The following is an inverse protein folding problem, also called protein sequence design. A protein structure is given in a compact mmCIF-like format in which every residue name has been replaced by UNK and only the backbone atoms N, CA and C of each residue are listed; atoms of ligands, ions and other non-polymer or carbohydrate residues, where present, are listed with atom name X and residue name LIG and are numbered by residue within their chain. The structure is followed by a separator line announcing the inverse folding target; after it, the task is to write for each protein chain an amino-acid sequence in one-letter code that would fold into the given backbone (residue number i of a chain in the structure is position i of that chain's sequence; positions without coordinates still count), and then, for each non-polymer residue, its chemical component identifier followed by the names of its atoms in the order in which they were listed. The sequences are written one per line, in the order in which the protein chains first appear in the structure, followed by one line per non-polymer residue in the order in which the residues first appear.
data_IF_474608112075
#
_entry.id   IF_474608112075
#
_cell.length_a   1.000
_cell.length_b   1.000
_cell.length_c   1.000
_cell.angle_alpha   90.00
_cell.angle_beta   90.00
_cell.angle_gamma   90.00
#
_symmetry.space_group_name_H-M   'P 1'
#
loop_
_entity.id
_entity.type
_entity.pdbx_description
1 polymer ?
#
# COMPACT_ATOMS: atom_id res chain seq x y z
N UNK A 1 -50.45 -8.48 28.72
CA UNK A 1 -48.78 -8.98 28.67
C UNK A 1 -48.94 -8.43 27.20
N UNK A 2 -47.83 -7.88 26.60
CA UNK A 2 -47.12 -8.10 25.27
C UNK A 2 -48.29 -7.34 24.27
N UNK A 3 -48.49 -5.87 24.22
CA UNK A 3 -48.36 -5.01 23.16
C UNK A 3 -47.00 -3.69 22.65
N UNK A 4 -46.80 -3.43 23.37
CA UNK A 4 -45.72 -1.99 23.82
C UNK A 4 -44.56 -2.83 23.13
N UNK A 5 -44.00 -3.44 22.55
CA UNK A 5 -42.27 -3.76 22.17
C UNK A 5 -42.45 -3.63 20.57
N UNK A 6 -43.25 -3.14 19.58
CA UNK A 6 -43.00 -3.13 18.16
C UNK A 6 -42.96 -2.00 17.90
N UNK A 7 -43.32 -0.74 18.48
CA UNK A 7 -43.26 0.55 17.88
C UNK A 7 -41.90 1.51 17.55
N UNK A 8 -40.94 0.72 18.19
CA UNK A 8 -39.65 1.31 18.56
C UNK A 8 -38.42 1.06 17.51
N UNK A 9 -38.70 -0.46 16.60
CA UNK A 9 -37.76 -0.44 16.30
C UNK A 9 -37.62 0.05 14.77
N UNK A 10 -38.73 0.96 14.73
CA UNK A 10 -38.73 1.19 12.79
C UNK A 10 -38.20 2.75 12.72
N UNK A 11 -38.07 3.46 13.81
CA UNK A 11 -37.85 4.68 13.65
C UNK A 11 -36.24 4.73 13.95
N UNK A 12 -35.54 3.92 14.27
CA UNK A 12 -33.66 3.85 14.05
C UNK A 12 -33.17 3.49 13.07
N UNK A 13 -34.13 3.00 12.20
CA UNK A 13 -33.28 2.23 11.13
C UNK A 13 -33.41 3.48 9.64
N UNK A 14 -34.07 4.86 10.06
CA UNK A 14 -34.08 5.47 9.15
C UNK A 14 -32.20 6.53 8.74
N UNK A 15 -32.15 7.11 9.98
CA UNK A 15 -30.78 7.46 10.77
C UNK A 15 -29.60 7.26 10.01
N UNK A 16 -29.11 5.74 9.92
CA UNK A 16 -28.33 4.77 9.61
C UNK A 16 -27.82 5.12 7.85
N UNK A 17 -28.45 5.82 7.05
CA UNK A 17 -28.83 5.90 5.21
C UNK A 17 -28.38 7.00 4.99
N UNK A 18 -28.54 8.02 6.00
CA UNK A 18 -27.88 9.99 5.33
C UNK A 18 -26.54 9.93 6.08
N UNK A 19 -25.78 8.92 6.87
CA UNK A 19 -24.46 9.19 6.65
C UNK A 19 -23.70 8.76 5.80
N UNK A 20 -24.25 7.60 4.75
CA UNK A 20 -22.94 6.62 4.11
C UNK A 20 -22.76 8.00 2.36
N UNK A 21 -24.19 9.25 2.35
CA UNK A 21 -23.64 9.63 1.03
C UNK A 21 -22.91 11.20 1.28
N UNK A 22 -22.43 11.36 2.89
CA UNK A 22 -21.45 12.88 2.43
C UNK A 22 -20.35 12.78 2.84
N UNK A 23 -19.29 11.59 2.71
CA UNK A 23 -18.35 11.07 2.74
C UNK A 23 -17.58 10.87 1.45
N UNK A 24 -18.35 11.00 0.07
CA UNK A 24 -17.82 11.00 -0.99
C UNK A 24 -17.23 12.18 -1.46
N UNK A 25 -17.09 13.19 -0.83
CA UNK A 25 -16.64 14.56 -2.00
C UNK A 25 -15.12 15.42 -1.82
N UNK A 26 -14.53 14.74 -1.17
CA UNK A 26 -12.44 14.28 -0.83
C UNK A 26 -11.80 13.98 -1.65
N UNK A 27 -12.28 13.90 -2.84
CA UNK A 27 -11.86 13.60 -4.34
C UNK A 27 -10.54 14.91 -4.20
N UNK A 28 -9.58 14.21 -3.47
CA UNK A 28 -8.47 15.09 -3.41
C UNK A 28 -7.93 15.41 -5.08
N UNK A 29 -7.63 16.63 -5.68
CA UNK A 29 -7.10 16.55 -6.85
C UNK A 29 -5.42 16.17 -6.83
N UNK A 30 -5.63 14.90 -7.10
CA UNK A 30 -4.45 14.54 -7.65
C UNK A 30 -3.92 15.55 -8.59
N UNK A 31 -2.41 16.19 -8.78
CA UNK A 31 -1.90 17.12 -9.43
C UNK A 31 -1.91 16.71 -10.78
N UNK A 32 -2.47 17.36 -11.61
CA UNK A 32 -2.42 16.59 -13.00
C UNK A 32 -1.01 16.34 -13.38
N UNK A 33 -1.37 14.92 -14.30
CA UNK A 33 -0.02 14.35 -14.62
C UNK A 33 0.34 13.64 -13.91
N UNK A 34 0.05 12.76 -12.61
CA UNK A 34 0.48 12.43 -11.38
C UNK A 34 -0.07 10.99 -11.51
N UNK A 35 0.76 9.51 -11.07
CA UNK A 35 -0.14 8.49 -11.23
C UNK A 35 0.30 8.02 -9.73
N UNK A 36 -0.53 7.39 -9.21
CA UNK A 36 -0.21 6.53 -8.01
C UNK A 36 -0.01 5.27 -8.38
N UNK A 37 1.53 4.36 -7.19
CA UNK A 37 1.89 3.63 -7.48
C UNK A 37 1.57 2.78 -6.28
N UNK A 38 1.21 1.19 -6.60
CA UNK A 38 1.54 0.56 -4.97
C UNK A 38 2.44 -0.40 -5.72
N UNK A 39 3.19 -0.03 -4.14
CA UNK A 39 4.82 -0.76 -3.84
C UNK A 39 4.11 -2.10 -2.93
N UNK A 40 4.72 -3.04 -3.16
CA UNK A 40 4.27 -4.45 -2.34
C UNK A 40 5.47 -5.07 -2.40
N UNK A 41 5.89 -5.80 -0.95
CA UNK A 41 6.77 -6.27 -0.22
C UNK A 41 6.45 -8.12 -0.51
N UNK A 42 6.69 -9.08 -1.09
CA UNK A 42 6.47 -10.74 -0.96
C UNK A 42 7.49 -11.14 -0.53
N UNK A 43 7.07 -12.13 0.24
CA UNK A 43 8.21 -13.19 0.58
C UNK A 43 7.18 -14.35 0.70
N UNK A 44 8.68 -15.40 -0.47
CA UNK A 44 7.82 -16.48 -0.87
C UNK A 44 6.66 -16.70 -1.21
N UNK A 45 6.08 -16.05 -1.89
CA UNK A 45 4.93 -16.07 -2.40
C UNK A 45 3.36 -15.31 -1.82
N UNK A 46 3.84 -14.39 -0.42
CA UNK A 46 2.53 -14.20 0.52
C UNK A 46 3.13 -12.71 0.66
N UNK A 47 1.70 -12.15 0.42
CA UNK A 47 2.42 -9.75 0.23
C UNK A 47 2.64 -10.41 1.68
N UNK A 48 3.91 -9.79 2.56
CA UNK A 48 4.00 -9.21 3.58
C UNK A 48 3.63 -7.66 3.61
N UNK A 49 4.42 -6.65 2.85
CA UNK A 49 4.20 -5.13 3.01
C UNK A 49 3.88 -5.04 1.48
N UNK A 50 2.78 -3.62 2.14
CA UNK A 50 2.36 -2.10 1.35
C UNK A 50 2.45 -1.23 1.15
N UNK A 51 2.77 -0.49 0.30
CA UNK A 51 3.17 0.92 0.25
C UNK A 51 2.50 1.90 -0.94
N UNK A 52 2.12 2.95 -0.38
CA UNK A 52 1.74 4.04 -2.06
C UNK A 52 2.97 5.26 -2.13
N UNK A 53 3.32 5.48 -3.66
CA UNK A 53 3.66 6.64 -3.99
C UNK A 53 3.07 7.14 -4.88
N UNK A 54 2.94 8.48 -5.07
CA UNK A 54 2.88 9.57 -6.34
C UNK A 54 3.81 9.86 -7.16
N UNK A 55 3.80 10.00 -8.71
CA UNK A 55 5.14 10.12 -9.63
C UNK A 55 4.42 10.16 -10.48
N UNK A 56 5.20 11.66 -10.88
CA UNK A 56 4.63 11.98 -12.37
C UNK A 56 4.24 10.88 -13.38
N UNK A 57 3.27 11.12 -14.30
CA UNK A 57 3.27 10.09 -15.13
C UNK A 57 4.12 9.72 -16.29
N UNK A 58 5.07 10.91 -16.68
CA UNK A 58 6.08 11.09 -17.33
C UNK A 58 7.29 9.83 -16.86
N UNK A 59 7.30 9.50 -15.99
CA UNK A 59 8.38 8.75 -14.97
C UNK A 59 8.67 8.00 -15.64
N UNK A 60 9.82 6.92 -16.11
CA UNK A 60 9.80 5.87 -16.71
C UNK A 60 10.26 4.92 -15.54
N UNK A 61 9.82 3.79 -15.76
CA UNK A 61 10.08 2.62 -15.19
C UNK A 61 10.85 2.38 -14.06
N UNK A 62 11.85 2.35 -14.65
CA UNK A 62 13.69 2.41 -13.89
C UNK A 62 13.69 3.73 -12.98
N UNK A 63 13.12 4.65 -13.57
CA UNK A 63 12.94 6.04 -12.39
C UNK A 63 11.99 5.93 -11.78
N UNK A 64 11.56 4.81 -11.83
CA UNK A 64 9.92 4.65 -9.87
C UNK A 64 10.65 3.98 -9.26
N UNK A 65 12.16 2.94 -9.45
CA UNK A 65 12.18 2.96 -8.49
C UNK A 65 13.74 3.60 -7.45
N UNK A 66 13.92 5.08 -7.96
CA UNK A 66 13.94 6.14 -6.57
C UNK A 66 12.71 6.49 -6.14
N UNK A 67 11.81 6.17 -6.49
CA UNK A 67 10.60 6.62 -5.48
C UNK A 67 10.10 5.64 -4.30
N UNK A 68 10.74 4.18 -4.59
CA UNK A 68 10.44 3.31 -3.80
C UNK A 68 11.40 3.14 -2.59
N UNK A 69 12.29 4.20 -2.06
CA UNK A 69 12.93 4.67 -1.38
C UNK A 69 12.26 5.13 -0.10
N UNK A 70 11.20 6.07 -0.51
CA UNK A 70 10.42 7.16 0.08
C UNK A 70 9.17 6.41 0.21
N UNK A 71 9.12 5.34 0.60
CA UNK A 71 7.91 4.77 0.43
C UNK A 71 8.14 4.09 2.00
N UNK A 72 6.52 4.88 2.64
CA UNK A 72 6.19 4.29 3.89
C UNK A 72 5.43 2.77 3.60
N UNK A 73 5.67 1.12 4.01
CA UNK A 73 5.47 0.76 4.05
C UNK A 73 4.34 -0.07 5.07
N UNK A 74 3.23 -0.57 4.93
CA UNK A 74 2.38 -0.89 6.26
C UNK A 74 2.52 -2.04 6.20
N UNK A 75 2.87 -3.27 7.26
CA UNK A 75 2.78 -4.80 7.29
C UNK A 75 1.07 -4.86 6.64
N UNK A 76 1.01 -6.38 6.21
CA UNK A 76 -0.54 -6.96 6.26
C UNK A 76 -0.43 -7.61 7.10
N UNK A 77 0.03 -8.10 8.08
CA UNK A 77 0.18 -8.71 8.99
C UNK A 77 0.30 -8.15 10.44
N UNK A 78 0.02 -8.02 11.21
CA UNK A 78 0.80 -7.33 12.85
C UNK A 78 1.84 -7.54 13.25
N UNK A 79 2.67 -9.13 13.17
CA UNK A 79 3.72 -9.67 13.56
C UNK A 79 4.80 -9.74 12.91
N UNK A 80 4.78 -9.05 11.44
CA UNK A 80 5.72 -9.31 10.45
C UNK A 80 6.96 -9.14 10.61
N UNK A 81 7.87 -9.23 10.32
CA UNK A 81 9.23 -9.17 10.92
C UNK A 81 10.13 -7.88 10.21
N UNK A 82 10.64 -7.62 10.59
CA UNK A 82 11.57 -6.11 9.83
C UNK A 82 12.63 -6.46 9.19
N UNK A 83 13.27 -7.80 9.75
CA UNK A 83 13.98 -8.45 8.34
C UNK A 83 13.35 -9.91 7.71
N UNK A 84 13.67 -9.26 6.49
CA UNK A 84 13.15 -10.62 5.49
C UNK A 84 14.03 -11.37 4.93
N UNK A 85 13.88 -13.20 5.29
CA UNK A 85 14.85 -13.60 4.45
C UNK A 85 14.05 -14.68 3.70
N UNK A 86 14.30 -14.76 2.44
CA UNK A 86 13.54 -15.98 1.47
C UNK A 86 13.39 -15.84 0.12
N UNK A 87 12.42 -16.18 -0.30
CA UNK A 87 12.13 -15.23 -1.99
C UNK A 87 11.67 -14.30 -1.96
N UNK A 88 12.08 -13.21 -1.58
CA UNK A 88 11.54 -11.46 -1.79
C UNK A 88 11.66 -10.65 -2.97
N UNK A 89 10.19 -10.61 -2.86
CA UNK A 89 10.29 -9.84 -4.16
C UNK A 89 9.45 -8.62 -3.99
N UNK A 90 9.90 -7.16 -4.71
CA UNK A 90 9.59 -6.15 -4.38
C UNK A 90 8.73 -5.73 -5.71
N UNK A 91 7.45 -5.38 -5.70
CA UNK A 91 6.87 -4.90 -6.77
C UNK A 91 6.42 -3.80 -7.15
N UNK A 92 6.30 -2.66 -8.18
CA UNK A 92 5.57 -1.76 -8.10
C UNK A 92 4.58 -2.16 -9.45
N UNK A 93 3.46 -1.31 -8.72
CA UNK A 93 2.27 -1.99 -9.89
C UNK A 93 1.39 -0.49 -9.79
N UNK A 94 1.02 -0.61 -10.79
CA UNK A 94 -0.18 0.49 -11.38
C UNK A 94 -1.71 0.00 -11.43
N UNK A 95 -2.58 0.09 -10.85
CA UNK A 95 -3.85 -0.23 -10.62
C UNK A 95 -4.19 -1.57 -10.95
N UNK A 96 -3.28 -2.12 -10.44
CA UNK A 96 -2.89 -4.13 -9.93
C UNK A 96 -2.29 -4.48 -11.07
N UNK A 97 -1.85 -3.88 -11.98
CA UNK A 97 -0.66 -4.49 -13.04
C UNK A 97 0.69 -3.84 -12.92
N UNK A 98 1.14 -4.77 -12.62
CA UNK A 98 3.11 -4.56 -12.43
C UNK A 98 3.49 -3.98 -13.34
N UNK A 99 4.36 -3.20 -13.03
CA UNK A 99 4.78 -2.42 -13.81
C UNK A 99 6.21 -2.85 -14.00
N UNK A 100 7.00 -2.95 -12.92
CA UNK A 100 8.35 -3.48 -12.55
C UNK A 100 8.49 -4.41 -11.66
N UNK A 101 9.24 -5.29 -11.71
CA UNK A 101 9.66 -5.90 -9.99
C UNK A 101 11.05 -6.21 -9.89
N UNK A 102 11.72 -6.32 -9.01
CA UNK A 102 13.11 -7.01 -8.20
C UNK A 102 12.99 -8.06 -6.94
N UNK A 103 14.00 -9.04 -7.36
CA UNK A 103 14.11 -10.24 -6.46
C UNK A 103 15.56 -10.22 -5.72
N UNK A 104 15.14 -10.50 -4.52
CA UNK A 104 16.21 -10.36 -3.74
C UNK A 104 16.51 -11.82 -2.61
N UNK A 105 17.33 -12.49 -1.77
CA UNK A 105 17.23 -13.37 -0.69
C UNK A 105 17.25 -12.84 0.80
N UNK A 106 16.95 -11.15 1.13
CA UNK A 106 17.34 -11.11 1.99
C UNK A 106 17.21 -8.95 2.08
N UNK A 107 15.92 -9.39 2.45
CA UNK A 107 15.57 -7.59 2.60
C UNK A 107 15.37 -6.98 3.98
N UNK A 108 15.45 -6.03 4.46
CA UNK A 108 15.41 -5.18 5.81
C UNK A 108 14.86 -3.82 5.37
N UNK A 109 14.05 -4.05 6.25
CA UNK A 109 13.38 -2.88 6.91
C UNK A 109 13.72 -1.79 7.62
N UNK A 110 13.67 -0.51 8.05
CA UNK A 110 13.59 0.22 9.08
C UNK A 110 12.07 0.99 9.99
N UNK A 111 12.29 0.93 11.21
CA UNK A 111 10.90 1.64 11.88
C UNK A 111 10.96 3.06 10.81
N UNK A 112 9.66 3.16 10.08
CA UNK A 112 8.97 4.17 9.98
C UNK A 112 8.88 5.68 10.89
N UNK A 113 8.07 7.07 10.05
CA UNK A 113 7.78 7.82 11.19
C UNK A 113 6.35 7.57 11.24
N UNK A 114 6.07 7.75 10.62
CA UNK A 114 4.57 6.76 11.33
C UNK A 114 4.53 5.36 11.93
N UNK A 115 3.21 5.33 13.29
CA UNK A 115 3.76 4.32 14.39
C UNK A 115 3.13 3.01 13.33
N UNK A 116 4.09 1.92 13.31
CA UNK A 116 3.56 0.34 12.74
C UNK A 116 4.00 0.82 10.72
N UNK A 117 4.67 2.05 10.65
CA UNK A 117 5.41 1.89 9.00
C UNK A 117 6.42 1.88 8.77
N UNK A 118 7.09 1.11 8.12
CA UNK A 118 8.54 1.06 7.70
C UNK A 118 8.76 1.21 6.31
N UNK A 119 10.43 1.92 6.47
CA UNK A 119 11.12 2.47 5.09
C UNK A 119 11.71 1.03 4.60
N UNK A 120 12.35 1.11 3.33
CA UNK A 120 13.31 0.10 3.22
C UNK A 120 14.93 0.72 3.39
N UNK A 121 15.50 -0.47 4.08
CA UNK A 121 16.83 -0.14 4.16
C UNK A 121 17.74 0.26 2.98
N UNK A 122 18.71 0.90 2.61
CA UNK A 122 19.05 1.73 1.49
C UNK A 122 19.98 0.94 0.94
N UNK A 123 20.97 0.12 2.21
CA UNK A 123 22.21 -0.67 2.19
C UNK A 123 21.74 -2.04 1.38
N UNK A 124 20.22 -2.32 1.58
CA UNK A 124 19.69 -4.03 0.78
C UNK A 124 19.00 -3.56 -0.40
N UNK A 125 18.78 -2.29 -0.39
CA UNK A 125 18.09 -2.07 -2.03
C UNK A 125 18.57 -1.58 -2.93
N UNK A 126 19.69 -0.73 -2.95
CA UNK A 126 20.68 -0.88 -3.96
C UNK A 126 20.42 -1.77 -5.40
N UNK A 127 20.74 -3.29 -4.94
CA UNK A 127 21.17 -4.00 -5.81
C UNK A 127 19.86 -4.52 -6.25
N UNK A 128 18.50 -4.23 -5.91
CA UNK A 128 17.22 -4.45 -6.52
C UNK A 128 17.14 -3.27 -7.55
N UNK A 129 18.00 -1.92 -7.67
CA UNK A 129 17.37 -1.58 -8.78
C UNK A 129 18.27 -1.52 -10.08
N UNK A 130 19.03 -2.58 -9.74
CA UNK A 130 20.04 -2.86 -11.02
C UNK A 130 19.55 -4.33 -11.82
N UNK A 131 19.21 -4.89 -11.00
CA UNK A 131 18.44 -6.27 -11.10
C UNK A 131 16.93 -6.72 -12.04
N UNK A 132 16.24 -4.93 -11.96
CA UNK A 132 14.72 -4.92 -11.72
C UNK A 132 14.45 -5.36 -13.41
N UNK A 133 13.55 -6.61 -13.53
CA UNK A 133 12.72 -6.65 -14.61
C UNK A 133 11.57 -6.34 -15.24
N UNK A 134 11.60 -5.47 -16.03
CA UNK A 134 10.62 -4.67 -16.80
C UNK A 134 9.24 -5.82 -17.71
N UNK A 135 8.12 -4.94 -17.11
CA UNK A 135 6.92 -6.16 -17.63
C UNK A 135 5.75 -5.35 -18.27
#
# INVERSE_FOLDING_TARGET
MSKQRFEKVIVQSLAVLFLVMYASSTIGCLPLGQRLLNVEIEVDGVKRFEGIVGVPDSTSKKAMWNSVDDVEFRAVTPDDAVDLEGDVVVRILHTGNELTSSRCEQLRLLPGDAKGTFLLDRETTAPLRDRSVEH
#
